data_IF_217360234672
#
_entry.id   IF_217360234672
#
_cell.length_a   1.000
_cell.length_b   1.000
_cell.length_c   1.000
_cell.angle_alpha   90.00
_cell.angle_beta   90.00
_cell.angle_gamma   90.00
#
_symmetry.space_group_name_H-M   'P 1'
#
loop_
_entity.id
_entity.type
_entity.pdbx_description
1 polymer ?
#
# COMPACT_ATOMS: atom_id res chain seq x y z
N UNK A 1 11.03 -22.41 51.55
CA UNK A 1 10.65 -23.66 51.00
C UNK A 1 9.39 -23.27 50.05
N UNK A 2 9.55 -23.68 49.06
CA UNK A 2 8.46 -24.48 48.22
C UNK A 2 7.42 -23.00 47.23
N UNK A 3 8.19 -22.84 46.41
CA UNK A 3 7.32 -22.89 45.28
C UNK A 3 5.51 -22.91 45.69
N UNK A 4 5.49 -21.79 44.66
CA UNK A 4 3.80 -22.16 43.70
C UNK A 4 3.70 -21.08 42.66
N UNK A 5 4.37 -22.45 41.77
CA UNK A 5 4.05 -21.98 40.24
C UNK A 5 2.13 -21.48 40.03
N UNK A 6 1.70 -20.80 39.38
CA UNK A 6 0.35 -20.90 38.55
C UNK A 6 0.44 -20.03 37.18
N UNK A 7 0.59 -21.35 36.56
CA UNK A 7 0.94 -20.95 34.68
C UNK A 7 -0.71 -21.11 34.16
N UNK A 8 -0.78 -20.44 33.35
CA UNK A 8 -2.59 -20.48 32.29
C UNK A 8 -2.78 -19.13 32.55
N UNK A 9 -3.12 -18.83 31.12
CA UNK A 9 -3.23 -19.26 29.95
C UNK A 9 -3.80 -17.97 29.22
N UNK A 10 -3.40 -17.07 28.41
CA UNK A 10 -3.81 -16.91 26.65
C UNK A 10 -4.96 -16.18 27.00
N UNK A 11 -5.44 -15.19 26.20
CA UNK A 11 -6.04 -14.52 25.52
C UNK A 11 -5.76 -13.17 24.64
N UNK A 12 -4.64 -13.38 23.40
CA UNK A 12 -5.03 -12.77 22.07
C UNK A 12 -5.62 -12.05 21.92
N UNK A 13 -4.58 -10.75 21.65
CA UNK A 13 -4.52 -9.35 20.94
C UNK A 13 -5.95 -9.76 19.84
N UNK A 14 -7.00 -8.89 19.91
CA UNK A 14 -8.45 -8.50 18.95
C UNK A 14 -7.46 -7.32 18.73
N UNK A 15 -6.61 -7.87 17.09
CA UNK A 15 -6.79 -7.12 15.73
C UNK A 15 -8.01 -7.02 15.17
N UNK A 16 -8.72 -6.37 15.51
CA UNK A 16 -10.01 -6.20 14.81
C UNK A 16 -9.85 -5.65 13.02
N UNK A 17 -9.74 -7.06 12.49
CA UNK A 17 -9.70 -7.11 11.06
C UNK A 17 -10.85 -6.95 10.28
N UNK A 18 -11.30 -5.31 10.09
CA UNK A 18 -12.58 -5.09 9.92
C UNK A 18 -12.33 -4.94 8.18
N UNK A 19 -12.28 -6.06 7.72
CA UNK A 19 -12.30 -5.50 6.37
C UNK A 19 -13.20 -6.52 5.49
N UNK A 20 -14.49 -6.35 6.11
CA UNK A 20 -15.38 -7.04 5.13
C UNK A 20 -16.22 -5.38 4.27
N UNK A 21 -16.03 -5.41 2.91
CA UNK A 21 -16.29 -4.48 2.04
C UNK A 21 -15.92 -4.90 0.79
N UNK A 22 -16.30 -5.73 -0.11
CA UNK A 22 -16.24 -6.05 -1.13
C UNK A 22 -14.89 -6.71 -1.85
N UNK A 23 -14.66 -7.36 -2.67
CA UNK A 23 -13.60 -8.07 -3.68
C UNK A 23 -12.53 -7.57 -3.72
N UNK A 24 -11.47 -6.25 -3.27
CA UNK A 24 -11.12 -5.85 -3.50
C UNK A 24 -9.29 -6.74 -3.23
N UNK A 25 -8.64 -7.02 -4.42
CA UNK A 25 -7.51 -7.51 -4.07
C UNK A 25 -6.35 -6.97 -2.61
N UNK A 26 -6.61 -8.04 -2.41
CA UNK A 26 -5.35 -7.50 -1.02
C UNK A 26 -4.17 -6.94 -0.74
N UNK A 27 -3.45 -7.00 -2.34
CA UNK A 27 -2.04 -6.08 -2.50
C UNK A 27 -2.73 -4.68 -3.02
N UNK A 28 -3.67 -4.95 -3.68
CA UNK A 28 -3.71 -3.74 -3.69
C UNK A 28 -4.67 -2.65 -2.72
N UNK A 29 -5.50 -2.93 -1.67
CA UNK A 29 -6.12 -2.80 -0.54
C UNK A 29 -5.38 -2.25 0.56
N UNK A 30 -3.64 -3.38 0.58
CA UNK A 30 -2.27 -2.94 1.61
C UNK A 30 -1.66 -1.75 1.03
N UNK A 31 -1.31 -1.54 -0.57
CA UNK A 31 -0.81 -0.17 -1.21
C UNK A 31 -1.57 0.59 -0.62
N UNK A 32 -3.12 0.99 -1.20
CA UNK A 32 -4.03 2.11 -0.79
C UNK A 32 -3.73 2.43 0.89
N UNK A 33 -3.66 1.39 1.34
CA UNK A 33 -3.85 1.74 3.17
C UNK A 33 -2.40 2.38 3.73
N UNK A 34 -1.45 2.14 3.34
CA UNK A 34 -0.24 3.26 2.90
C UNK A 34 -0.31 4.31 2.08
N UNK A 35 -1.04 4.43 1.25
CA UNK A 35 -0.67 5.50 0.35
C UNK A 35 -1.95 6.61 1.08
N UNK A 36 -2.85 6.10 1.56
CA UNK A 36 -3.63 7.35 2.06
C UNK A 36 -2.87 7.38 3.28
N UNK A 37 -1.53 6.89 4.17
CA UNK A 37 -0.76 7.99 5.11
C UNK A 37 -0.09 8.51 4.45
N UNK A 38 0.46 8.59 3.47
CA UNK A 38 1.40 9.22 3.09
C UNK A 38 1.66 10.70 1.96
N UNK A 39 0.12 10.50 1.53
CA UNK A 39 -0.37 11.19 0.02
C UNK A 39 -1.14 12.54 0.70
N UNK A 40 -1.98 12.20 1.32
CA UNK A 40 -2.80 13.19 1.94
C UNK A 40 -2.48 14.57 3.05
N UNK A 41 -1.54 13.60 3.90
CA UNK A 41 -0.59 14.93 4.56
C UNK A 41 0.46 15.72 4.03
N UNK A 42 0.90 15.44 2.74
CA UNK A 42 1.42 16.29 1.49
C UNK A 42 0.30 17.35 0.78
N UNK A 43 -0.42 16.77 0.67
CA UNK A 43 -1.49 17.92 -0.07
C UNK A 43 -2.32 18.84 0.56
N UNK A 44 -2.58 18.18 1.94
CA UNK A 44 -3.09 19.04 3.32
C UNK A 44 -2.25 19.88 3.96
N UNK A 45 -1.41 19.37 4.39
CA UNK A 45 -0.96 20.08 5.38
C UNK A 45 0.70 20.37 4.87
N UNK A 46 1.41 20.11 4.20
CA UNK A 46 2.57 20.57 2.92
C UNK A 46 3.47 19.44 4.11
N UNK A 47 3.24 18.37 4.59
CA UNK A 47 4.16 17.60 5.20
C UNK A 47 4.30 16.29 4.60
N UNK A 48 5.55 16.13 4.81
CA UNK A 48 6.44 14.63 4.26
C UNK A 48 6.98 14.02 4.86
N UNK A 49 6.37 14.54 6.12
CA UNK A 49 7.37 13.47 7.49
C UNK A 49 6.36 12.02 7.22
N UNK A 50 5.05 11.68 7.53
CA UNK A 50 4.63 10.72 6.78
C UNK A 50 5.04 9.25 5.24
N UNK A 51 4.99 10.29 4.45
CA UNK A 51 6.33 10.20 3.12
C UNK A 51 7.29 8.78 3.73
N UNK A 52 8.15 10.10 4.27
CA UNK A 52 9.65 9.50 4.58
C UNK A 52 9.43 8.15 5.72
N UNK A 53 8.71 8.83 6.62
CA UNK A 53 8.69 7.52 7.68
C UNK A 53 7.79 5.81 6.73
N UNK A 54 6.96 6.08 5.76
CA UNK A 54 6.45 4.91 4.94
C UNK A 54 7.22 4.23 3.80
N UNK A 55 8.30 5.48 3.13
CA UNK A 55 8.53 4.91 1.81
C UNK A 55 9.21 3.33 1.80
N UNK A 56 10.16 3.06 2.81
CA UNK A 56 10.20 1.28 3.10
C UNK A 56 9.30 0.59 2.78
N UNK A 57 8.20 0.79 3.29
CA UNK A 57 6.93 -0.02 3.85
C UNK A 57 6.32 0.24 2.16
N UNK A 58 6.04 1.54 1.37
CA UNK A 58 5.42 1.86 -0.02
C UNK A 58 6.40 0.44 -1.19
N UNK A 59 7.69 0.44 -0.84
CA UNK A 59 8.17 -0.21 -1.51
C UNK A 59 7.63 -1.40 -1.26
N UNK A 60 7.98 -2.46 -0.31
CA UNK A 60 7.66 -3.47 0.06
C UNK A 60 6.51 -3.90 -0.40
N UNK A 61 5.32 -3.10 -0.21
CA UNK A 61 3.92 -3.31 -0.22
C UNK A 61 3.10 -3.22 -2.09
N UNK A 62 4.63 -2.48 -2.58
CA UNK A 62 4.88 -2.28 -4.37
C UNK A 62 4.95 -3.53 -4.75
N UNK A 63 6.32 -4.12 -4.38
CA UNK A 63 6.45 -5.34 -4.71
C UNK A 63 5.75 -6.86 -4.13
N UNK A 64 5.47 -6.94 -2.97
CA UNK A 64 4.30 -7.76 -2.75
C UNK A 64 3.24 -7.68 -3.50
N UNK A 65 2.50 -6.77 -3.92
CA UNK A 65 1.70 -6.13 -4.92
C UNK A 65 1.77 -6.83 -6.24
N UNK A 66 3.25 -6.48 -6.93
CA UNK A 66 3.81 -6.93 -8.40
C UNK A 66 3.71 -8.58 -8.12
N UNK A 67 4.04 -8.99 -7.20
CA UNK A 67 4.55 -10.84 -6.73
C UNK A 67 3.21 -11.20 -6.64
N UNK A 68 2.56 -10.60 -5.80
CA UNK A 68 0.93 -11.49 -5.70
C UNK A 68 0.15 -11.86 -6.46
N UNK A 69 -0.92 -12.86 -6.12
CA UNK A 69 -1.54 -13.48 -6.96
C UNK A 69 -2.69 -12.24 -7.28
N UNK A 70 -2.80 -11.95 -8.79
CA UNK A 70 -3.68 -11.22 -9.63
C UNK A 70 -4.88 -11.70 -9.45
N UNK A 71 -6.11 -11.03 -9.36
CA UNK A 71 -7.43 -11.53 -10.33
C UNK A 71 -7.69 -11.13 -11.90
N UNK A 72 -8.16 -12.30 -12.50
CA UNK A 72 -8.39 -12.17 -13.64
C UNK A 72 -8.39 -10.74 -14.55
N UNK A 73 -9.36 -9.80 -13.66
CA UNK A 73 -9.25 -8.46 -14.44
C UNK A 73 -7.68 -7.60 -14.52
N UNK A 74 -6.68 -8.23 -13.75
CA UNK A 74 -5.34 -7.07 -13.57
C UNK A 74 -4.00 -7.99 -14.36
N UNK A 75 -4.98 -9.69 -15.40
CA UNK A 75 -3.92 -10.26 -15.66
C UNK A 75 -3.47 -10.08 -16.80
N UNK A 76 -3.95 -8.78 -17.58
CA UNK A 76 -3.27 -8.09 -19.02
C UNK A 76 -2.17 -7.72 -18.99
N UNK A 77 -1.49 -8.12 -20.16
CA UNK A 77 -0.22 -8.08 -20.53
C UNK A 77 -0.03 -6.15 -19.88
N UNK A 78 -0.73 -5.02 -20.91
CA UNK A 78 -0.50 -3.77 -20.09
C UNK A 78 -0.76 -3.05 -19.10
N UNK A 79 -1.05 -4.29 -17.37
CA UNK A 79 -1.50 -4.01 -16.62
C UNK A 79 -0.23 -4.63 -15.85
N UNK A 80 0.75 -5.27 -16.43
CA UNK A 80 2.55 -5.74 -15.44
C UNK A 80 3.38 -4.80 -15.42
N UNK A 81 3.50 -3.95 -17.26
CA UNK A 81 4.21 -2.90 -16.83
C UNK A 81 3.82 -1.95 -15.69
N UNK A 82 2.27 -1.56 -15.41
CA UNK A 82 1.98 -0.83 -14.60
C UNK A 82 2.15 -0.79 -13.06
N UNK A 83 2.65 -2.31 -12.72
CA UNK A 83 3.09 -2.83 -11.51
C UNK A 83 4.45 -2.53 -11.22
N UNK A 84 5.11 -2.70 -12.44
CA UNK A 84 6.36 -2.70 -12.80
C UNK A 84 6.79 -1.35 -12.08
N UNK A 85 6.30 -0.55 -13.00
CA UNK A 85 6.13 1.17 -12.33
C UNK A 85 6.07 1.29 -11.32
N UNK A 86 4.95 1.14 -10.78
CA UNK A 86 4.49 1.33 -9.48
C UNK A 86 5.64 0.99 -7.95
N UNK A 87 6.29 -0.32 -9.01
CA UNK A 87 7.10 -0.58 -8.00
C UNK A 87 8.71 -0.48 -8.05
N UNK A 88 9.09 0.22 -8.96
CA UNK A 88 10.08 1.46 -9.04
C UNK A 88 10.03 2.55 -9.00
N UNK A 89 8.79 3.27 -9.15
CA UNK A 89 8.79 4.30 -8.56
C UNK A 89 8.31 4.66 -7.03
N UNK A 90 8.42 3.50 -6.02
CA UNK A 90 8.43 3.37 -4.61
C UNK A 90 9.67 2.82 -4.41
N UNK A 91 11.02 2.26 -5.33
CA UNK A 91 11.56 1.70 -4.99
C UNK A 91 12.42 3.76 -5.19
N UNK A 92 12.43 4.39 -6.28
CA UNK A 92 12.81 5.47 -6.37
C UNK A 92 12.67 6.46 -4.92
N UNK A 93 11.49 6.16 -4.75
CA UNK A 93 10.76 7.32 -3.44
C UNK A 93 11.80 6.91 -2.05
N UNK A 94 11.83 5.60 -2.06
CA UNK A 94 12.73 5.32 -1.01
C UNK A 94 14.05 5.27 -0.72
N UNK A 95 14.87 5.51 -2.27
CA UNK A 95 15.84 6.04 -2.20
C UNK A 95 16.43 7.09 -2.07
N UNK A 96 15.54 7.84 -2.62
CA UNK A 96 15.48 9.28 -2.52
C UNK A 96 15.75 9.84 -0.72
N UNK A 97 14.51 8.69 0.30
CA UNK A 97 14.66 9.57 1.06
C UNK A 97 15.83 8.75 2.23
N UNK A 98 16.34 7.25 1.54
CA UNK A 98 17.41 6.85 2.24
C UNK A 98 19.01 7.87 1.65
N UNK A 99 18.90 8.17 0.77
CA UNK A 99 20.32 9.30 0.56
C UNK A 99 19.56 10.68 0.85
N UNK A 100 18.71 10.61 1.79
CA UNK A 100 18.12 12.46 2.44
C UNK A 100 18.30 13.67 0.98
N UNK A 101 17.25 12.84 -0.13
CA UNK A 101 17.74 13.94 -1.07
C UNK A 101 16.33 15.15 -0.71
N UNK A 102 16.26 16.12 -1.63
CA UNK A 102 15.45 17.42 -0.97
C UNK A 102 13.85 16.82 -0.91
N UNK A 103 13.72 17.74 -0.32
CA UNK A 103 11.62 17.77 -0.21
C UNK A 103 11.01 18.01 -1.39
N UNK A 104 11.61 18.82 -1.90
CA UNK A 104 11.34 18.79 -3.52
C UNK A 104 11.55 17.46 -4.09
N UNK A 105 12.41 16.24 -4.78
CA UNK A 105 12.69 15.71 -4.86
C UNK A 105 11.84 14.20 -4.49
N UNK A 106 11.98 14.04 -3.28
CA UNK A 106 10.90 13.51 -1.94
C UNK A 106 9.51 13.61 -2.58
N UNK A 107 8.83 15.04 -2.59
CA UNK A 107 7.41 15.25 -3.21
C UNK A 107 7.22 14.91 -4.29
N UNK A 108 8.25 15.34 -5.66
CA UNK A 108 8.01 14.92 -6.74
C UNK A 108 8.12 13.37 -6.79
N UNK A 109 8.86 12.14 -6.09
CA UNK A 109 8.52 11.03 -6.26
C UNK A 109 7.66 10.61 -5.47
N UNK A 110 6.97 11.00 -4.45
CA UNK A 110 5.53 10.96 -4.09
C UNK A 110 4.48 11.15 -4.78
N UNK A 111 4.47 12.11 -5.50
CA UNK A 111 3.48 12.46 -6.44
C UNK A 111 3.52 11.55 -7.69
N UNK A 112 4.21 11.24 -8.16
CA UNK A 112 4.42 10.42 -9.32
C UNK A 112 4.16 8.79 -9.19
N UNK A 113 4.79 8.34 -7.87
CA UNK A 113 3.72 6.99 -6.88
C UNK A 113 2.44 7.09 -6.80
N UNK A 114 2.02 8.00 -6.18
CA UNK A 114 0.29 8.40 -6.47
C UNK A 114 -0.58 8.77 -7.60
N UNK A 115 0.44 8.96 -8.24
CA UNK A 115 -0.29 9.22 -9.91
C UNK A 115 -0.55 7.92 -10.41
N UNK A 116 0.94 6.34 -10.14
CA UNK A 116 1.04 5.21 -10.85
C UNK A 116 -0.11 4.37 -10.12
N UNK A 117 -0.17 4.68 -8.87
CA UNK A 117 -1.39 3.54 -8.38
C UNK A 117 -2.56 4.31 -8.32
N UNK A 118 -2.65 5.52 -8.63
CA UNK A 118 -4.47 5.75 -8.79
C UNK A 118 -4.69 5.71 -9.99
N UNK A 119 -3.99 5.17 -11.36
CA UNK A 119 -3.81 4.25 -12.41
C UNK A 119 -5.15 3.18 -12.19
N UNK A 120 -4.23 2.35 -11.38
CA UNK A 120 -4.75 1.16 -11.35
C UNK A 120 -5.91 0.63 -10.56
N UNK A 121 -5.75 1.86 -8.99
CA UNK A 121 -6.79 2.15 -8.29
C UNK A 121 -7.82 2.25 -8.33
N UNK A 122 -7.86 3.11 -9.51
CA UNK A 122 -9.58 3.26 -10.94
C UNK A 122 -9.94 2.27 -11.13
N UNK A 123 -9.17 1.48 -11.89
CA UNK A 123 -9.55 0.18 -13.10
C UNK A 123 -10.03 -1.12 -11.39
N UNK A 124 -11.05 -0.34 -10.78
CA UNK A 124 -12.13 -1.29 -9.81
C UNK A 124 -13.21 -1.35 -10.65
N UNK A 125 -13.65 -1.29 -11.71
CA UNK A 125 -14.53 -1.96 -12.33
C UNK A 125 -14.37 -2.99 -13.41
N UNK A 126 -14.81 -4.55 -12.49
CA UNK A 126 -14.38 -5.85 -12.91
C UNK A 126 -16.21 -5.91 -13.58
N UNK A 127 -16.08 -6.48 -14.01
CA UNK A 127 -17.51 -6.71 -14.84
C UNK A 127 -18.48 -7.95 -14.08
N UNK A 128 -18.96 -7.82 -13.47
CA UNK A 128 -19.31 -8.65 -12.16
C UNK A 128 -20.34 -8.97 -11.28
N UNK A 129 -20.56 -7.44 -11.23
CA UNK A 129 -21.83 -7.41 -10.28
C UNK A 129 -23.13 -6.65 -10.25
N UNK A 130 -23.86 -7.41 -10.47
CA UNK A 130 -25.39 -6.95 -10.38
C UNK A 130 -26.31 -6.55 -11.51
N UNK A 131 -27.08 -6.79 -12.39
CA UNK A 131 -27.98 -6.23 -13.14
C UNK A 131 -28.74 -5.02 -12.36
N UNK A 132 -29.52 -4.24 -13.22
CA UNK A 132 -30.41 -3.20 -12.97
C UNK A 132 -30.42 -2.23 -11.49
N UNK A 133 -30.83 -0.98 -12.37
CA UNK A 133 -32.27 -0.64 -12.50
C UNK A 133 -31.70 0.84 -13.27
#
# INVERSE_FOLDING_TARGET
MKKLSVLVLVLLTAFSVQAQKGNAWEGLSNMKSIMKQTFPPLIKENNLQPAKNNAAKLYEKAVEMENGVKPKAFRKKAMNEKFSSITSLAKELNDLVIQKASDEDIKIGLVNLHGAFAEIAHHKKAPGGGKHK
#
